data_IF_380949925887
#
_entry.id   IF_380949925887
#
_cell.length_a   1.000
_cell.length_b   1.000
_cell.length_c   1.000
_cell.angle_alpha   90.00
_cell.angle_beta   90.00
_cell.angle_gamma   90.00
#
_symmetry.space_group_name_H-M   'P 1'
#
loop_
_entity.id
_entity.type
_entity.pdbx_description
1 polymer ?
#
# COMPACT_ATOMS: atom_id res chain seq x y z
N UNK A 1 -60.20 -14.48 -7.67
CA UNK A 1 -59.82 -13.15 -6.73
C UNK A 1 -58.26 -13.76 -6.20
N UNK A 2 -57.40 -13.18 -6.71
CA UNK A 2 -55.88 -13.52 -5.56
C UNK A 2 -55.97 -12.41 -4.75
N UNK A 3 -55.22 -13.20 -3.56
CA UNK A 3 -55.31 -12.59 -2.48
C UNK A 3 -53.49 -12.28 -2.02
N UNK A 4 -53.75 -11.15 -2.50
CA UNK A 4 -52.61 -10.13 -2.20
C UNK A 4 -52.22 -10.03 -0.30
N UNK A 5 -51.18 -11.33 -0.57
CA UNK A 5 -50.59 -11.57 1.06
C UNK A 5 -49.46 -10.34 1.18
N UNK A 6 -50.08 -8.97 1.83
CA UNK A 6 -49.17 -8.25 2.35
C UNK A 6 -48.56 -8.32 2.70
N UNK A 7 -46.49 -8.24 3.14
CA UNK A 7 -45.78 -8.08 4.01
C UNK A 7 -45.92 -7.27 5.32
N UNK A 8 -45.57 -8.02 6.58
CA UNK A 8 -46.31 -7.57 7.78
C UNK A 8 -45.26 -6.66 8.22
N UNK A 9 -45.83 -5.50 8.90
CA UNK A 9 -44.97 -4.50 9.76
C UNK A 9 -44.02 -4.73 10.42
N UNK A 10 -44.23 -5.92 11.12
CA UNK A 10 -43.17 -7.02 12.11
C UNK A 10 -42.59 -7.60 11.20
N UNK A 11 -42.58 -7.84 10.14
CA UNK A 11 -41.52 -8.86 9.21
C UNK A 11 -40.54 -7.68 8.98
N UNK A 12 -40.93 -6.50 8.74
CA UNK A 12 -39.90 -5.13 8.02
C UNK A 12 -39.14 -4.84 9.55
N UNK A 13 -39.90 -4.99 10.65
CA UNK A 13 -39.38 -4.42 11.66
C UNK A 13 -38.17 -5.31 12.14
N UNK A 14 -38.57 -6.62 12.14
CA UNK A 14 -37.74 -7.51 12.35
C UNK A 14 -36.32 -7.80 11.14
N UNK A 15 -36.65 -7.94 10.41
CA UNK A 15 -35.09 -7.60 9.19
C UNK A 15 -34.54 -6.01 9.53
N UNK A 16 -34.75 -4.82 10.00
CA UNK A 16 -34.27 -4.19 9.69
C UNK A 16 -32.86 -4.18 11.55
N UNK A 17 -33.81 -4.88 12.18
CA UNK A 17 -33.13 -5.35 13.78
C UNK A 17 -32.25 -6.39 13.57
N UNK A 18 -32.43 -7.50 12.68
CA UNK A 18 -30.99 -8.18 12.29
C UNK A 18 -30.17 -7.50 12.14
N UNK A 19 -30.59 -6.88 10.60
CA UNK A 19 -29.22 -6.13 9.64
C UNK A 19 -28.59 -4.99 10.70
N UNK A 20 -29.19 -4.82 11.48
CA UNK A 20 -28.93 -3.72 12.46
C UNK A 20 -27.58 -4.39 13.25
N UNK A 21 -28.19 -5.63 14.02
CA UNK A 21 -26.77 -6.49 15.02
C UNK A 21 -26.06 -6.64 13.98
N UNK A 22 -26.00 -7.63 12.95
CA UNK A 22 -25.12 -7.72 11.89
C UNK A 22 -24.03 -6.89 11.96
N UNK A 23 -24.72 -5.53 11.72
CA UNK A 23 -24.06 -4.40 10.71
C UNK A 23 -22.93 -4.08 11.94
N UNK A 24 -23.54 -3.72 13.53
CA UNK A 24 -22.52 -3.50 14.13
C UNK A 24 -21.64 -4.47 14.43
N UNK A 25 -21.80 -5.85 14.42
CA UNK A 25 -20.20 -6.95 14.72
C UNK A 25 -19.60 -7.22 13.46
N UNK A 26 -20.06 -6.79 12.82
CA UNK A 26 -19.08 -6.93 11.31
C UNK A 26 -18.54 -5.83 10.51
N UNK A 27 -19.00 -4.49 10.98
CA UNK A 27 -18.66 -3.24 10.67
C UNK A 27 -16.58 -2.88 11.25
N UNK A 28 -16.99 -3.32 12.74
CA UNK A 28 -15.16 -3.36 13.10
C UNK A 28 -14.10 -4.20 12.76
N UNK A 29 -14.82 -5.32 11.82
CA UNK A 29 -13.90 -6.34 11.19
C UNK A 29 -13.46 -5.78 10.30
N UNK A 30 -14.53 -5.27 9.34
CA UNK A 30 -14.10 -4.67 8.13
C UNK A 30 -13.11 -4.00 8.02
N UNK A 31 -13.41 -2.87 8.89
CA UNK A 31 -12.09 -1.80 9.14
C UNK A 31 -10.25 -2.35 9.41
N UNK A 32 -10.83 -3.14 10.51
CA UNK A 32 -9.69 -3.87 10.49
C UNK A 32 -8.84 -4.88 9.15
N UNK A 33 -9.51 -5.83 8.77
CA UNK A 33 -9.08 -5.73 7.31
C UNK A 33 -8.39 -4.83 6.14
N UNK A 34 -9.40 -3.68 6.30
CA UNK A 34 -8.59 -2.90 5.38
C UNK A 34 -7.69 -2.50 5.24
N UNK A 35 -7.49 -2.13 6.36
CA UNK A 35 -5.93 -1.70 7.30
C UNK A 35 -4.79 -2.59 6.84
N UNK A 36 -5.02 -3.98 7.57
CA UNK A 36 -3.97 -5.20 7.25
C UNK A 36 -3.93 -5.24 5.45
N UNK A 37 -5.00 -5.04 4.74
CA UNK A 37 -4.71 -5.20 2.99
C UNK A 37 -4.03 -4.40 2.91
N UNK A 38 -4.41 -2.80 3.53
CA UNK A 38 -3.72 -1.79 2.75
C UNK A 38 -1.99 -1.82 3.27
N UNK A 39 -1.84 -2.23 4.32
CA UNK A 39 -0.45 -2.65 5.06
C UNK A 39 0.46 -3.48 4.26
N UNK A 40 -0.55 -4.98 3.55
CA UNK A 40 0.29 -5.62 3.12
C UNK A 40 0.55 -5.52 1.38
N UNK A 41 -0.36 -4.05 0.81
CA UNK A 41 0.13 -4.05 -0.28
C UNK A 41 1.42 -2.96 -0.38
N UNK A 42 1.54 -2.38 0.83
CA UNK A 42 2.39 -1.37 1.29
C UNK A 42 3.77 -1.67 1.24
N UNK A 43 4.28 -3.39 1.95
CA UNK A 43 4.92 -4.37 2.00
C UNK A 43 4.94 -4.76 0.62
N UNK A 44 4.41 -5.00 -0.40
CA UNK A 44 4.32 -5.58 -1.66
C UNK A 44 5.05 -4.32 -2.41
N UNK A 45 4.81 -3.37 -2.40
CA UNK A 45 5.23 -2.07 -3.28
C UNK A 45 6.71 -1.97 -2.45
N UNK A 46 7.16 -2.24 -1.53
CA UNK A 46 8.27 -1.81 -0.52
C UNK A 46 9.22 -3.20 -1.54
N UNK A 47 8.46 -3.96 -1.47
CA UNK A 47 9.46 -5.07 -1.87
C UNK A 47 9.61 -5.15 -3.27
N UNK A 48 8.76 -4.70 -4.20
CA UNK A 48 8.97 -4.28 -6.00
C UNK A 48 10.24 -2.94 -5.38
N UNK A 49 9.99 -2.05 -4.99
CA UNK A 49 11.17 -0.90 -4.77
C UNK A 49 12.39 -1.59 -5.00
N UNK A 50 12.90 -2.56 -3.90
CA UNK A 50 13.93 -3.46 -3.49
C UNK A 50 14.32 -3.93 -4.74
N UNK A 51 13.17 -4.83 -5.55
CA UNK A 51 13.87 -5.55 -6.66
C UNK A 51 14.37 -4.90 -7.69
N UNK A 52 13.51 -3.55 -8.05
CA UNK A 52 14.07 -2.76 -9.15
C UNK A 52 15.36 -2.05 -8.62
N UNK A 53 15.80 -1.58 -7.87
CA UNK A 53 16.68 -1.26 -7.19
C UNK A 53 18.09 -1.88 -7.30
N UNK A 54 17.72 -3.38 -7.18
CA UNK A 54 18.87 -4.10 -6.74
C UNK A 54 19.14 -4.78 -8.33
N UNK A 55 18.04 -4.68 -9.74
CA UNK A 55 18.39 -5.19 -10.78
C UNK A 55 19.19 -3.50 -11.39
N UNK A 56 18.69 -2.54 -11.01
CA UNK A 56 19.11 -1.62 -11.77
C UNK A 56 19.94 -1.07 -11.34
N UNK A 57 20.78 -1.31 -10.07
CA UNK A 57 22.31 -1.40 -9.62
C UNK A 57 22.99 -2.10 -10.31
N UNK A 58 22.83 -3.34 -10.52
CA UNK A 58 23.27 -4.36 -11.18
C UNK A 58 23.81 -4.15 -13.02
N UNK A 59 22.57 -3.64 -13.58
CA UNK A 59 22.70 -3.23 -14.82
C UNK A 59 23.88 -1.93 -14.96
N UNK A 60 23.61 -0.69 -13.74
CA UNK A 60 23.95 0.43 -14.06
C UNK A 60 25.31 0.03 -13.49
N UNK A 61 25.91 -0.55 -12.77
CA UNK A 61 27.39 -1.31 -12.42
C UNK A 61 27.87 -1.34 -13.21
N UNK A 62 27.73 -2.17 -14.54
CA UNK A 62 27.94 -2.88 -15.54
C UNK A 62 28.27 -1.53 -17.05
N UNK A 63 26.97 -0.77 -17.10
CA UNK A 63 27.48 0.42 -17.91
C UNK A 63 26.47 1.60 -17.34
N UNK A 64 27.31 2.39 -16.74
CA UNK A 64 26.53 3.62 -16.20
C UNK A 64 25.55 4.31 -17.16
N UNK A 65 25.37 4.11 -18.27
CA UNK A 65 24.62 4.32 -19.74
C UNK A 65 23.13 3.24 -19.36
N UNK A 66 22.87 2.40 -18.69
CA UNK A 66 22.75 1.44 -18.97
C UNK A 66 21.29 1.26 -17.38
N UNK A 67 20.20 1.94 -17.14
CA UNK A 67 19.27 2.04 -16.17
C UNK A 67 19.21 4.06 -15.42
N UNK A 68 19.21 3.90 -14.18
CA UNK A 68 19.01 5.11 -13.41
C UNK A 68 20.48 5.38 -12.41
N UNK A 69 20.30 6.45 -12.19
CA UNK A 69 21.49 7.06 -11.06
C UNK A 69 20.30 7.04 -9.42
N UNK A 70 20.66 6.47 -8.85
CA UNK A 70 20.33 6.53 -7.40
C UNK A 70 21.30 6.88 -6.18
N UNK A 71 20.66 8.45 -6.26
CA UNK A 71 21.35 9.43 -5.56
C UNK A 71 20.83 9.98 -4.03
N UNK A 72 19.12 9.70 -4.37
CA UNK A 72 18.31 9.67 -3.04
C UNK A 72 17.40 8.63 -2.87
N UNK A 73 16.46 8.49 -2.32
CA UNK A 73 15.67 7.11 -1.81
C UNK A 73 14.21 7.64 -3.28
N UNK A 74 13.92 8.83 -3.27
CA UNK A 74 12.96 9.18 -4.07
C UNK A 74 13.48 8.54 -5.96
N UNK A 75 14.77 8.36 -5.95
CA UNK A 75 15.24 8.11 -7.80
C UNK A 75 14.81 6.65 -7.74
N UNK A 76 14.67 5.50 -6.64
CA UNK A 76 14.05 4.68 -6.69
C UNK A 76 13.31 4.24 -7.38
N UNK A 77 11.82 5.01 -7.67
CA UNK A 77 10.93 5.28 -8.57
C UNK A 77 11.08 5.08 -9.93
N UNK A 78 11.90 5.76 -10.43
CA UNK A 78 12.56 5.70 -11.47
C UNK A 78 13.28 4.36 -11.99
N UNK A 79 13.31 3.69 -11.39
CA UNK A 79 14.49 2.12 -11.62
C UNK A 79 12.82 1.25 -11.71
N UNK A 80 11.40 2.05 -11.80
CA UNK A 80 10.56 0.86 -11.40
C UNK A 80 10.28 0.79 -13.57
N UNK A 81 9.32 -0.45 -13.68
CA UNK A 81 8.72 -0.35 -15.61
C UNK A 81 7.78 0.31 -15.03
N UNK A 82 7.09 0.64 -14.10
CA UNK A 82 5.79 1.56 -13.78
C UNK A 82 5.50 2.56 -12.73
N UNK A 83 5.28 3.78 -12.64
CA UNK A 83 5.58 5.01 -11.98
C UNK A 83 4.43 4.35 -10.68
N UNK A 84 5.04 4.77 -9.69
CA UNK A 84 4.01 4.16 -8.52
C UNK A 84 2.61 4.92 -7.91
N UNK A 85 2.22 4.28 -7.55
CA UNK A 85 0.60 5.05 -7.66
C UNK A 85 0.51 6.37 -6.90
N UNK A 86 -0.53 6.98 -7.11
CA UNK A 86 -0.25 8.26 -6.33
C UNK A 86 -1.02 8.37 -4.27
N UNK A 87 -1.08 7.09 -4.06
CA UNK A 87 -1.46 6.84 -3.04
C UNK A 87 -0.53 6.63 -2.19
N UNK A 88 0.94 6.21 -2.60
CA UNK A 88 2.29 6.34 -2.29
C UNK A 88 3.40 6.96 -2.41
N UNK A 89 4.47 7.79 -1.38
CA UNK A 89 5.27 8.31 -1.49
C UNK A 89 6.25 7.99 -0.67
N UNK A 90 7.76 8.28 -1.36
CA UNK A 90 8.93 8.19 -0.78
C UNK A 90 9.56 9.05 -0.18
N UNK A 91 10.16 8.79 1.08
CA UNK A 91 10.31 9.94 2.28
C UNK A 91 11.90 10.43 1.42
N UNK A 92 12.29 11.84 0.98
CA UNK A 92 13.92 11.78 0.30
C UNK A 92 14.83 11.48 1.66
N UNK A 93 15.84 10.57 1.44
CA UNK A 93 17.01 10.70 2.09
C UNK A 93 18.09 10.16 0.95
N UNK A 94 19.14 10.80 1.32
CA UNK A 94 20.21 10.73 0.05
C UNK A 94 21.23 9.41 0.61
N UNK A 95 21.21 8.85 -0.69
CA UNK A 95 21.80 7.36 -0.70
C UNK A 95 23.22 7.56 -1.33
N UNK A 96 24.61 7.37 -0.67
CA UNK A 96 25.86 7.55 -0.96
C UNK A 96 26.09 6.34 -1.88
N UNK A 97 26.90 6.69 -3.62
CA UNK A 97 26.81 5.89 -4.27
C UNK A 97 27.52 4.92 -4.26
N UNK A 98 27.56 3.18 -4.01
CA UNK A 98 27.99 2.20 -3.76
C UNK A 98 27.85 1.95 -2.02
N UNK A 99 27.05 2.37 -1.43
CA UNK A 99 26.80 2.68 -0.29
C UNK A 99 24.46 2.06 -0.20
N UNK A 100 24.70 0.84 1.09
CA UNK A 100 22.97 1.00 1.32
C UNK A 100 22.45 1.75 2.07
N UNK A 101 21.30 2.46 1.86
CA UNK A 101 20.23 3.20 2.35
C UNK A 101 19.15 2.81 2.58
N UNK A 102 18.80 3.13 4.42
CA UNK A 102 17.13 3.06 4.44
C UNK A 102 16.49 3.72 3.92
N UNK A 103 15.65 3.20 2.89
CA UNK A 103 14.46 4.26 2.88
C UNK A 103 12.87 4.13 3.24
N UNK A 104 11.74 5.08 3.48
CA UNK A 104 10.99 4.63 3.44
C UNK A 104 9.34 4.95 2.87
N UNK A 105 8.66 4.30 2.68
CA UNK A 105 7.85 4.67 1.59
C UNK A 105 6.63 4.74 2.65
N UNK A 106 5.79 5.72 2.39
CA UNK A 106 4.37 5.77 3.08
C UNK A 106 3.03 5.70 2.06
N UNK A 107 2.20 5.04 2.39
CA UNK A 107 0.53 5.17 1.95
C UNK A 107 -0.27 6.30 2.47
N UNK A 108 -0.82 6.72 2.13
CA UNK A 108 -1.60 7.90 2.33
C UNK A 108 -3.13 7.22 2.22
N UNK A 109 -3.89 6.15 2.25
CA UNK A 109 -4.94 5.12 2.54
C UNK A 109 -4.96 4.88 3.88
N UNK A 110 -3.91 4.66 4.62
CA UNK A 110 -3.96 4.23 5.79
C UNK A 110 -3.79 5.26 7.16
N UNK A 111 -4.83 5.82 7.11
CA UNK A 111 -5.64 6.85 8.56
C UNK A 111 -4.91 6.72 9.78
N UNK A 112 -4.19 6.93 10.39
CA UNK A 112 -3.45 6.54 11.46
C UNK A 112 -3.94 6.67 12.85
N UNK A 113 -5.09 5.65 12.37
CA UNK A 113 -5.76 5.07 13.99
C UNK A 113 -5.38 3.85 14.61
N UNK A 114 -4.30 3.40 13.92
CA UNK A 114 -3.79 1.93 14.89
C UNK A 114 -2.74 0.91 13.98
N UNK A 115 -2.45 1.25 13.11
CA UNK A 115 -0.88 0.87 12.64
C UNK A 115 -0.09 1.46 11.50
N UNK A 116 1.26 1.44 11.15
CA UNK A 116 1.84 2.42 10.80
C UNK A 116 1.88 2.44 9.44
N UNK A 117 1.33 3.97 8.77
CA UNK A 117 1.37 4.18 7.47
C UNK A 117 2.37 4.00 6.52
N UNK A 118 3.66 3.42 7.21
CA UNK A 118 5.31 3.80 6.50
C UNK A 118 5.96 2.34 6.86
N UNK A 119 6.14 1.74 5.72
CA UNK A 119 7.31 0.51 5.34
C UNK A 119 8.61 1.04 5.01
N UNK A 120 9.40 0.40 5.88
CA UNK A 120 11.21 0.44 5.54
C UNK A 120 11.73 -0.37 4.22
N UNK A 121 12.22 0.11 3.64
CA UNK A 121 12.87 -1.03 2.17
C UNK A 121 14.71 -0.20 2.09
N UNK A 122 15.63 -1.35 1.50
CA UNK A 122 16.88 -1.22 1.57
C UNK A 122 17.19 -0.46 -0.25
N UNK A 123 17.71 0.63 -0.40
CA UNK A 123 17.67 0.76 -1.61
C UNK A 123 19.82 1.01 -1.83
N UNK A 124 20.36 0.93 -2.87
CA UNK A 124 21.26 0.59 -3.15
C UNK A 124 22.46 2.30 -3.87
N UNK A 125 22.97 3.10 -3.36
CA UNK A 125 23.21 4.50 -4.04
C UNK A 125 23.84 4.01 -5.73
N UNK A 126 24.09 4.36 -6.74
CA UNK A 126 24.61 4.33 -8.09
C UNK A 126 24.49 5.57 -8.84
N UNK A 127 25.58 6.12 -9.34
CA UNK A 127 26.33 7.38 -9.91
C UNK A 127 25.18 6.98 -11.61
#
# INVERSE_FOLDING_TARGET
MKQQSGFTLIELVMVIVILGILAATAMPQFVNMKEEAAIAALEGVAGGLNSANSINYAVRNLNAASGVAIADCTDVENALATPLGAEFAITASAIVAGNTGTCTITSTEVTATSASSSVSFIATGIN
#
